data_IF_471168642466
#
_entry.id   IF_471168642466
#
_cell.length_a   1.000
_cell.length_b   1.000
_cell.length_c   1.000
_cell.angle_alpha   90.00
_cell.angle_beta   90.00
_cell.angle_gamma   90.00
#
_symmetry.space_group_name_H-M   'P 1'
#
loop_
_entity.id
_entity.type
_entity.pdbx_description
1 polymer ?
#
# COMPACT_ATOMS: atom_id res chain seq x y z
N UNK A 1 -2.93 -17.24 -0.92
CA UNK A 1 -2.12 -16.83 0.06
C UNK A 1 -2.39 -15.41 -0.25
N UNK A 2 -2.28 -14.25 -0.94
CA UNK A 2 -2.21 -12.82 -1.43
C UNK A 2 -3.97 -12.80 -1.34
N UNK A 3 -4.81 -13.92 -2.06
CA UNK A 3 -6.04 -13.06 -1.74
C UNK A 3 -6.59 -13.27 -0.30
N UNK A 4 -6.49 -13.67 0.77
CA UNK A 4 -6.54 -13.86 1.91
C UNK A 4 -5.61 -12.72 2.44
N UNK A 5 -4.57 -12.20 2.56
CA UNK A 5 -3.56 -11.69 2.99
C UNK A 5 -3.68 -10.24 2.81
N UNK A 6 -4.18 -9.65 1.55
CA UNK A 6 -4.75 -8.58 1.28
C UNK A 6 -6.07 -7.82 2.02
N UNK A 7 -6.88 -8.67 2.14
CA UNK A 7 -8.38 -8.68 2.57
C UNK A 7 -7.90 -8.47 4.13
N UNK A 8 -7.12 -9.44 4.26
CA UNK A 8 -6.77 -9.64 5.92
C UNK A 8 -6.45 -8.46 6.59
N UNK A 9 -5.00 -7.49 5.47
CA UNK A 9 -4.13 -6.13 5.96
C UNK A 9 -5.76 -5.09 6.05
N UNK A 10 -6.34 -5.15 5.08
CA UNK A 10 -7.41 -4.34 4.89
C UNK A 10 -8.43 -3.92 6.38
N UNK A 11 -8.81 -5.11 6.67
CA UNK A 11 -9.75 -5.28 7.86
C UNK A 11 -8.95 -4.60 8.87
N UNK A 12 -7.46 -5.13 9.65
CA UNK A 12 -6.47 -4.79 10.34
C UNK A 12 -6.74 -3.11 10.22
N UNK A 13 -6.20 -2.87 9.14
CA UNK A 13 -6.16 -0.95 9.09
C UNK A 13 -7.63 -0.48 9.18
N UNK A 14 -8.62 -1.18 9.04
CA UNK A 14 -9.85 -0.44 9.36
C UNK A 14 -10.42 -0.94 10.78
N UNK A 15 -10.35 -1.85 11.27
CA UNK A 15 -10.48 -1.67 12.81
C UNK A 15 -9.36 -1.43 13.54
N UNK A 16 -8.72 -0.80 13.48
CA UNK A 16 -7.23 -0.47 14.21
C UNK A 16 -7.44 1.34 14.38
N UNK A 17 -7.00 1.81 15.86
CA UNK A 17 -7.23 3.01 15.92
C UNK A 17 -5.74 3.47 15.41
N UNK A 18 -4.49 2.96 14.86
CA UNK A 18 -3.24 3.27 14.86
C UNK A 18 -3.04 3.63 13.33
N UNK A 19 -2.09 4.72 12.91
CA UNK A 19 -1.80 4.53 11.58
C UNK A 19 -1.29 3.63 10.73
N UNK A 20 -1.68 3.27 9.61
CA UNK A 20 -0.96 1.68 8.62
C UNK A 20 0.45 2.13 8.99
N UNK A 21 0.81 2.79 9.25
CA UNK A 21 2.82 2.86 8.96
C UNK A 21 2.77 2.69 10.82
N UNK A 22 1.99 2.39 11.63
CA UNK A 22 2.45 1.96 13.02
C UNK A 22 2.48 0.58 12.71
N UNK A 23 0.88 0.27 12.67
CA UNK A 23 0.40 -0.93 11.94
C UNK A 23 1.58 -2.34 10.92
N UNK A 24 2.43 -1.65 10.42
CA UNK A 24 3.44 -1.96 9.52
C UNK A 24 4.72 -2.19 10.17
N UNK A 25 4.45 -0.98 10.82
CA UNK A 25 5.95 -1.39 11.59
C UNK A 25 5.99 -2.74 13.19
N UNK A 26 4.58 -2.65 13.51
CA UNK A 26 4.82 -3.98 14.24
C UNK A 26 5.19 -5.44 13.72
N UNK A 27 4.86 -5.22 12.25
CA UNK A 27 5.20 -6.64 11.60
C UNK A 27 6.56 -6.57 10.84
N UNK A 28 7.37 -5.95 11.04
CA UNK A 28 8.24 -5.59 10.26
C UNK A 28 9.74 -5.62 12.08
N UNK A 29 10.24 -6.86 11.95
CA UNK A 29 11.60 -7.14 12.46
C UNK A 29 12.82 -6.48 12.06
N UNK A 30 13.66 -6.02 12.96
CA UNK A 30 14.79 -6.05 12.66
C UNK A 30 15.15 -7.14 11.64
N UNK A 31 16.24 -6.64 10.55
CA UNK A 31 16.76 -8.14 9.50
C UNK A 31 16.06 -8.61 9.30
N UNK A 32 14.18 -8.57 9.57
CA UNK A 32 13.71 -9.32 9.18
C UNK A 32 12.93 -9.46 7.87
N UNK A 33 12.32 -10.57 7.05
CA UNK A 33 11.73 -10.89 5.92
C UNK A 33 10.89 -9.96 5.17
N UNK A 34 9.95 -9.13 6.25
CA UNK A 34 9.32 -8.14 6.00
C UNK A 34 9.80 -6.56 5.63
N UNK A 35 11.05 -6.97 6.34
CA UNK A 35 12.07 -5.44 6.48
C UNK A 35 12.69 -5.48 4.74
N UNK A 36 13.17 -6.66 4.29
CA UNK A 36 14.11 -7.15 3.50
C UNK A 36 12.76 -6.46 1.86
N UNK A 37 11.50 -7.55 2.61
CA UNK A 37 10.79 -6.83 1.13
C UNK A 37 10.30 -5.21 1.19
N UNK A 38 10.12 -4.53 2.45
CA UNK A 38 9.65 -3.00 2.39
C UNK A 38 11.41 -2.32 1.47
N UNK A 39 12.37 -2.86 1.82
CA UNK A 39 13.40 -2.05 1.59
C UNK A 39 13.38 -2.92 -0.36
N UNK A 40 13.14 -3.59 -0.26
CA UNK A 40 12.90 -3.60 -2.30
C UNK A 40 11.92 -2.96 -2.90
N UNK A 41 10.75 -2.76 -2.47
CA UNK A 41 9.78 -2.07 -2.42
C UNK A 41 9.83 -0.63 -3.06
N UNK A 42 11.14 -0.23 -1.84
CA UNK A 42 11.17 1.56 -1.50
C UNK A 42 12.67 1.62 -3.31
N UNK A 43 13.25 0.59 -3.03
CA UNK A 43 14.32 0.46 -3.90
C UNK A 43 13.79 0.73 -5.54
N UNK A 44 12.56 0.13 -5.79
CA UNK A 44 11.79 0.02 -7.01
C UNK A 44 10.71 1.12 -6.53
N UNK A 45 10.54 2.10 -5.95
CA UNK A 45 10.18 3.27 -6.07
C UNK A 45 8.54 3.08 -6.10
N UNK A 46 7.58 1.88 -5.80
CA UNK A 46 6.46 1.36 -5.29
C UNK A 46 5.63 2.75 -4.79
N UNK A 47 5.74 3.50 -4.08
CA UNK A 47 4.96 5.01 -3.91
C UNK A 47 4.71 5.60 -4.87
N UNK A 48 5.88 5.96 -5.57
CA UNK A 48 5.82 6.91 -6.53
C UNK A 48 4.88 5.93 -7.64
N UNK A 49 5.18 4.66 -7.76
CA UNK A 49 4.13 4.23 -9.19
C UNK A 49 2.85 4.19 -8.65
N UNK A 50 2.47 3.92 -7.43
CA UNK A 50 0.98 4.27 -6.79
C UNK A 50 0.62 5.04 -6.63
N UNK A 51 0.66 6.19 -6.31
CA UNK A 51 1.13 7.99 -6.60
C UNK A 51 0.66 8.28 -8.19
N UNK A 52 1.50 7.58 -8.67
CA UNK A 52 1.03 7.97 -10.67
C UNK A 52 -0.15 7.71 -11.12
N UNK A 53 -0.17 6.03 -11.05
CA UNK A 53 -1.27 5.42 -11.04
C UNK A 53 -2.62 6.23 -10.76
N UNK A 54 -2.44 6.55 -9.38
CA UNK A 54 -3.94 6.70 -8.42
C UNK A 54 -4.46 8.40 -9.74
N UNK A 55 -3.55 8.82 -9.87
CA UNK A 55 -3.35 10.12 -10.28
C UNK A 55 -4.03 9.96 -12.26
N UNK A 56 -3.47 9.09 -12.41
CA UNK A 56 -3.86 9.00 -13.85
C UNK A 56 -5.27 8.50 -13.88
N UNK A 57 -5.33 7.53 -13.20
CA UNK A 57 -6.76 6.87 -13.28
C UNK A 57 -7.64 8.25 -12.65
N UNK A 58 -7.31 9.10 -11.94
CA UNK A 58 -8.09 10.21 -11.52
C UNK A 58 -8.61 11.32 -12.89
N UNK A 59 -7.26 11.54 -13.25
CA UNK A 59 -7.83 12.18 -14.39
C UNK A 59 -8.78 11.77 -15.70
N UNK A 60 -8.56 10.40 -15.85
CA UNK A 60 -9.01 9.36 -17.20
C UNK A 60 -10.40 9.49 -16.22
N UNK A 61 -11.03 8.97 -15.66
CA UNK A 61 -12.40 9.27 -14.82
C UNK A 61 -12.68 10.95 -14.94
N UNK A 62 -12.13 11.96 -15.06
CA UNK A 62 -12.83 13.27 -15.05
C UNK A 62 -13.43 13.79 -16.79
N UNK A 63 -11.84 13.19 -17.53
CA UNK A 63 -11.88 13.15 -19.01
C UNK A 63 -13.82 12.36 -19.56
N UNK A 64 -13.70 11.45 -18.75
CA UNK A 64 -14.74 10.33 -19.16
C UNK A 64 -16.34 11.06 -18.44
N UNK A 65 -16.17 11.78 -17.19
CA UNK A 65 -17.37 12.66 -16.95
C UNK A 65 -17.65 13.71 -17.89
N UNK A 66 -16.75 14.30 -18.48
CA UNK A 66 -16.96 15.37 -19.25
C UNK A 66 -17.31 15.49 -20.89
N UNK A 67 -17.50 14.21 -21.32
CA UNK A 67 -18.02 13.32 -22.46
C UNK A 67 -19.74 13.18 -22.22
#
# INVERSE_FOLDING_TARGET
LAQHTIPGAARLIESAELHPKELRDQVTSPNGTTQAALESFSADNLRTIVRHAVEAARARSVELSSE
#
